data_IF_870748881219
#
_entry.id   IF_870748881219
#
_cell.length_a   1.000
_cell.length_b   1.000
_cell.length_c   1.000
_cell.angle_alpha   90.00
_cell.angle_beta   90.00
_cell.angle_gamma   90.00
#
_symmetry.space_group_name_H-M   'P 1'
#
loop_
_entity.id
_entity.type
_entity.pdbx_description
1 polymer ?
#
# COMPACT_ATOMS: atom_id res chain seq x y z
N UNK A 1 -7.01 -6.77 -10.71
CA UNK A 1 -5.88 -7.41 -9.87
C UNK A 1 -4.75 -7.39 -9.45
N UNK A 2 -4.25 -6.13 -8.59
CA UNK A 2 -3.18 -5.83 -8.37
C UNK A 2 -2.36 -7.48 -8.19
N UNK A 3 -1.49 -7.96 -8.63
CA UNK A 3 -0.66 -9.15 -8.14
C UNK A 3 0.12 -8.85 -7.14
N UNK A 4 0.22 -6.96 -6.80
CA UNK A 4 1.65 -7.04 -5.57
C UNK A 4 0.89 -6.80 -4.29
N UNK A 5 -0.76 -6.55 -4.24
CA UNK A 5 -1.45 -6.49 -3.21
C UNK A 5 -0.92 -7.56 -2.14
N UNK A 6 -1.27 -8.37 -2.45
CA UNK A 6 -0.83 -9.95 -1.36
C UNK A 6 0.66 -9.36 -0.21
N UNK A 7 1.48 -9.34 -1.16
CA UNK A 7 2.67 -9.09 -0.46
C UNK A 7 3.09 -7.81 -0.02
N UNK A 8 2.47 -6.99 -0.64
CA UNK A 8 2.52 -5.45 0.23
C UNK A 8 2.20 -5.53 1.23
N UNK A 9 0.39 -6.15 1.61
CA UNK A 9 -0.82 -6.09 2.51
C UNK A 9 -0.02 -7.13 3.59
N UNK A 10 0.73 -8.07 2.84
CA UNK A 10 1.44 -9.38 3.83
C UNK A 10 2.41 -8.23 4.98
N UNK A 11 3.55 -7.51 3.85
CA UNK A 11 4.82 -6.72 5.15
C UNK A 11 3.79 -6.09 5.67
N UNK A 12 3.08 -5.19 5.30
CA UNK A 12 2.45 -4.37 5.94
C UNK A 12 1.09 -5.02 7.27
N UNK A 13 1.20 -5.98 7.62
CA UNK A 13 0.07 -6.72 8.58
C UNK A 13 -0.84 -6.17 8.09
N UNK A 14 -1.73 -6.05 6.94
CA UNK A 14 -2.84 -5.35 6.93
C UNK A 14 -3.00 -4.18 7.24
N UNK A 15 -2.30 -3.20 7.32
CA UNK A 15 -2.08 -2.15 7.78
C UNK A 15 -1.66 -0.86 7.02
N UNK A 16 -2.27 -0.06 7.07
CA UNK A 16 -1.76 1.51 6.26
C UNK A 16 -0.76 1.94 6.60
N UNK A 17 0.56 2.41 5.86
CA UNK A 17 2.06 2.22 6.13
C UNK A 17 1.93 4.08 6.78
N UNK A 18 1.10 4.44 5.76
CA UNK A 18 0.90 5.89 6.35
C UNK A 18 0.71 6.52 8.40
N UNK A 19 -1.12 5.56 7.91
CA UNK A 19 -1.70 6.41 9.10
C UNK A 19 -1.30 5.25 10.17
N UNK A 20 -0.91 3.88 9.85
CA UNK A 20 -1.24 2.96 10.90
C UNK A 20 -2.69 1.98 10.96
N UNK A 21 -3.42 2.30 10.81
CA UNK A 21 -5.00 1.78 10.54
C UNK A 21 -5.42 0.61 10.13
N UNK A 22 -5.96 -0.37 10.73
CA UNK A 22 -6.36 -1.80 10.24
C UNK A 22 -7.15 -1.52 9.02
N UNK A 23 -7.00 -2.35 8.05
CA UNK A 23 -7.89 -2.99 6.91
C UNK A 23 -8.69 -3.34 7.78
N UNK A 24 -8.91 -3.78 8.44
CA UNK A 24 -10.45 -4.64 9.58
C UNK A 24 -11.56 -3.52 9.74
N UNK A 25 -10.79 -2.53 10.12
CA UNK A 25 -11.60 -1.08 11.16
C UNK A 25 -12.42 -0.78 9.69
N UNK A 26 -11.66 -0.19 8.34
CA UNK A 26 -12.67 0.16 7.64
C UNK A 26 -13.43 -0.68 6.51
N UNK A 27 -13.13 -1.85 6.48
CA UNK A 27 -13.92 -2.89 5.75
C UNK A 27 -13.78 -2.73 3.95
N UNK A 28 -12.95 -1.64 3.89
CA UNK A 28 -12.69 -2.07 2.41
C UNK A 28 -11.14 -2.16 2.17
N UNK A 29 -10.70 -3.00 0.69
CA UNK A 29 -9.43 -3.05 0.48
C UNK A 29 -8.42 -1.91 0.49
N UNK A 30 -7.20 -1.75 1.02
CA UNK A 30 -6.31 -0.61 0.87
C UNK A 30 -6.00 -0.70 -0.23
N UNK A 31 -5.29 0.04 -1.02
CA UNK A 31 -4.83 0.20 -2.10
C UNK A 31 -3.33 0.45 -2.27
N UNK A 32 -2.61 -0.14 -3.15
CA UNK A 32 -1.18 -0.61 -3.21
C UNK A 32 -0.72 0.93 -4.21
N UNK A 33 0.12 1.79 -3.07
CA UNK A 33 0.57 2.79 -3.78
C UNK A 33 2.30 3.14 -4.25
N UNK A 34 2.54 3.95 -5.34
CA UNK A 34 3.92 3.99 -5.32
C UNK A 34 4.65 5.28 -4.13
N UNK A 35 5.29 5.21 -2.96
CA UNK A 35 5.55 6.24 -2.29
C UNK A 35 6.10 7.23 -3.12
N UNK A 36 7.46 7.03 -3.84
CA UNK A 36 7.30 7.84 -5.43
C UNK A 36 7.03 7.38 -6.95
N UNK A 37 6.23 8.31 -7.02
CA UNK A 37 5.70 8.25 -8.27
C UNK A 37 6.55 7.82 -9.57
N UNK A 38 6.32 7.24 -10.40
CA UNK A 38 7.06 6.57 -11.61
C UNK A 38 7.48 7.94 -12.44
N UNK A 39 6.82 8.51 -12.51
CA UNK A 39 7.27 10.48 -13.04
C UNK A 39 8.89 10.93 -12.37
N UNK A 40 8.49 10.73 -11.00
CA UNK A 40 9.71 11.68 -10.45
C UNK A 40 10.84 10.32 -10.14
N UNK A 41 10.67 9.25 -10.92
CA UNK A 41 11.98 8.40 -11.25
C UNK A 41 11.71 7.07 -9.93
N UNK A 42 10.34 6.71 -9.58
CA UNK A 42 10.28 5.71 -8.20
C UNK A 42 10.25 4.72 -9.29
N UNK A 43 10.25 3.59 -8.46
CA UNK A 43 10.15 2.35 -9.01
C UNK A 43 8.82 1.15 -8.68
N UNK A 44 8.66 0.37 -9.96
CA UNK A 44 7.60 -0.91 -9.19
C UNK A 44 8.07 -1.62 -8.19
N UNK A 45 9.50 -1.27 -7.46
CA UNK A 45 9.66 -2.78 -6.49
C UNK A 45 8.76 -2.45 -5.64
N UNK A 46 9.10 -3.10 -4.91
CA UNK A 46 8.21 -3.52 -3.21
C UNK A 46 8.57 -2.68 -2.22
N UNK A 47 10.12 -2.46 -2.48
CA UNK A 47 10.79 -1.36 -1.19
C UNK A 47 9.81 0.52 -1.76
N UNK A 48 9.23 0.29 -2.70
CA UNK A 48 8.73 1.52 -3.46
C UNK A 48 7.14 1.41 -3.10
N UNK A 49 6.70 0.55 -2.94
CA UNK A 49 5.27 -0.05 -2.71
C UNK A 49 5.00 0.15 -1.51
N UNK A 50 3.64 1.22 -0.98
CA UNK A 50 3.07 1.08 0.18
C UNK A 50 1.58 0.54 0.43
N UNK A 51 1.61 0.19 1.13
CA UNK A 51 -0.44 0.06 1.69
C UNK A 51 -0.68 1.29 2.02
N UNK A 52 -1.65 1.77 1.41
CA UNK A 52 -2.39 2.63 1.65
C UNK A 52 -4.00 2.60 1.57
N UNK A 53 -4.02 3.13 2.67
CA UNK A 53 -5.85 3.48 2.92
C UNK A 53 -6.51 5.09 1.85
N UNK A 54 -7.45 4.90 1.29
CA UNK A 54 -8.04 5.88 0.87
C UNK A 54 -8.15 6.90 1.63
N UNK A 55 -7.97 7.39 2.84
CA UNK A 55 -7.43 8.59 3.22
C UNK A 55 -6.21 9.00 3.71
N UNK A 56 -5.34 8.32 3.35
CA UNK A 56 -3.92 8.47 2.61
C UNK A 56 -3.20 9.80 2.05
#
# INVERSE_FOLDING_TARGET
MNLRYNSVASRAGHRCEYCRAPELVFNFSFEVEHIMPLAKGGTSQDDNLALACRLA
#
